data_IF_546950134123
#
_entry.id   IF_546950134123
#
_cell.length_a   1.000
_cell.length_b   1.000
_cell.length_c   1.000
_cell.angle_alpha   90.00
_cell.angle_beta   90.00
_cell.angle_gamma   90.00
#
_symmetry.space_group_name_H-M   'P 1'
#
loop_
_entity.id
_entity.type
_entity.pdbx_description
1 polymer ?
#
# COMPACT_ATOMS: atom_id res chain seq x y z
N UNK A 1 -1.99 28.04 -25.32
CA UNK A 1 -1.72 27.33 -25.68
C UNK A 1 -1.52 25.67 -25.09
N UNK A 2 -2.94 25.23 -25.38
CA UNK A 2 -3.18 23.67 -24.47
C UNK A 2 -2.13 22.65 -24.95
N UNK A 3 -1.71 22.03 -24.74
CA UNK A 3 -1.06 20.41 -25.23
C UNK A 3 -1.26 19.81 -25.08
N UNK A 4 -1.94 18.40 -25.55
CA UNK A 4 -3.10 17.57 -25.57
C UNK A 4 -2.02 16.46 -25.65
N UNK A 5 -2.49 16.20 -23.68
CA UNK A 5 -1.98 14.75 -23.36
C UNK A 5 -2.69 13.89 -22.52
N UNK A 6 -3.13 12.38 -23.32
CA UNK A 6 -3.56 11.77 -22.68
C UNK A 6 -3.31 11.91 -20.98
N UNK A 7 -4.62 12.04 -19.93
CA UNK A 7 -4.45 11.73 -18.74
C UNK A 7 -4.44 10.18 -18.22
N UNK A 8 -3.17 9.49 -18.49
CA UNK A 8 -3.42 8.27 -17.93
C UNK A 8 -3.13 8.33 -16.33
N UNK A 9 -4.49 8.46 -15.80
CA UNK A 9 -4.35 8.09 -14.67
C UNK A 9 -4.19 6.92 -13.73
N UNK A 10 -3.15 6.63 -13.18
CA UNK A 10 -2.76 5.47 -11.94
C UNK A 10 -3.56 5.17 -10.64
N UNK A 11 -3.87 4.20 -10.63
CA UNK A 11 -4.13 3.52 -9.14
C UNK A 11 -2.88 3.05 -8.66
N UNK A 12 -2.58 3.38 -7.15
CA UNK A 12 -1.54 3.26 -6.36
C UNK A 12 -0.68 2.09 -6.76
N UNK A 13 -1.67 1.04 -6.88
CA UNK A 13 -1.39 -0.81 -7.16
C UNK A 13 -0.48 -0.74 -8.65
N UNK A 14 -1.25 -0.37 -9.36
CA UNK A 14 -1.04 -0.02 -10.73
C UNK A 14 0.51 0.46 -11.28
N UNK A 15 -0.01 2.19 -10.60
CA UNK A 15 1.77 2.73 -10.75
C UNK A 15 2.83 1.76 -10.51
N UNK A 16 2.71 1.03 -8.63
CA UNK A 16 4.08 0.48 -7.92
C UNK A 16 4.07 -0.53 -9.07
N UNK A 17 3.17 -1.35 -9.60
CA UNK A 17 3.55 -2.41 -10.40
C UNK A 17 4.18 -2.08 -11.36
N UNK A 18 4.07 -1.36 -12.88
CA UNK A 18 4.33 -0.75 -13.57
C UNK A 18 5.95 -0.01 -13.58
N UNK A 19 6.09 0.74 -11.95
CA UNK A 19 7.48 1.07 -12.16
C UNK A 19 8.31 0.26 -11.28
N UNK A 20 7.73 -1.34 -11.07
CA UNK A 20 8.68 -2.31 -9.96
C UNK A 20 8.91 -2.35 -8.60
N UNK A 21 8.12 -1.63 -8.43
CA UNK A 21 8.28 -0.99 -7.11
C UNK A 21 6.73 -1.74 -5.85
N UNK A 22 6.81 -1.28 -4.82
CA UNK A 22 5.98 -1.92 -3.68
C UNK A 22 4.87 -0.80 -3.65
N UNK A 23 3.38 -0.56 -3.78
CA UNK A 23 3.11 0.40 -2.81
C UNK A 23 3.16 1.12 -2.00
N UNK A 24 3.67 0.29 -1.02
CA UNK A 24 4.62 1.04 0.36
C UNK A 24 5.54 1.74 -0.16
N UNK A 25 6.81 1.43 -0.71
CA UNK A 25 8.08 2.30 -1.22
C UNK A 25 6.94 3.71 -2.25
N UNK A 26 6.09 3.57 -2.55
CA UNK A 26 5.73 5.05 -3.34
C UNK A 26 5.24 6.02 -2.05
N UNK A 27 3.84 5.24 -1.34
CA UNK A 27 3.60 6.05 0.30
C UNK A 27 4.75 6.42 0.85
N UNK A 28 5.61 6.24 0.87
CA UNK A 28 7.04 6.16 1.64
C UNK A 28 7.74 7.42 0.83
N UNK A 29 7.84 7.56 -0.52
CA UNK A 29 8.40 8.64 -1.21
C UNK A 29 7.39 9.64 -0.90
N UNK A 30 6.33 9.90 -1.09
CA UNK A 30 5.48 10.42 -0.59
C UNK A 30 5.84 11.56 0.70
N UNK A 31 5.85 10.75 1.74
CA UNK A 31 6.00 11.30 3.46
C UNK A 31 7.35 11.87 3.37
N UNK A 32 8.16 11.48 2.82
CA UNK A 32 9.32 11.88 2.51
C UNK A 32 9.83 13.03 1.57
N UNK A 33 8.92 13.22 0.84
CA UNK A 33 8.78 14.59 -0.26
C UNK A 33 9.36 14.37 -1.27
N UNK A 34 9.79 12.89 -1.75
CA UNK A 34 10.38 13.01 -3.03
C UNK A 34 9.26 12.76 -4.22
N UNK A 35 8.19 12.37 -3.71
CA UNK A 35 6.86 12.36 -5.00
C UNK A 35 6.44 13.43 -4.38
N UNK A 36 5.44 14.51 -5.14
CA UNK A 36 4.85 15.27 -5.02
C UNK A 36 3.45 14.40 -4.63
N UNK A 37 2.22 15.09 -3.29
CA UNK A 37 1.23 14.33 -3.03
C UNK A 37 0.35 13.96 -4.00
N UNK A 38 -0.67 13.88 -3.89
CA UNK A 38 -1.63 13.48 -4.99
C UNK A 38 -2.73 14.26 -4.72
N UNK A 39 -3.24 14.80 -5.72
CA UNK A 39 -4.31 15.75 -5.58
C UNK A 39 -5.48 15.32 -4.65
N UNK A 40 -5.62 13.74 -4.55
CA UNK A 40 -7.23 13.39 -3.65
C UNK A 40 -6.14 12.36 -2.33
N UNK A 41 -6.73 12.41 -1.27
CA UNK A 41 -6.21 11.56 -0.48
C UNK A 41 -7.77 10.10 -0.04
N UNK A 42 -7.64 9.48 -0.53
CA UNK A 42 -8.60 8.14 -0.17
C UNK A 42 -8.54 7.11 -1.23
N UNK A 43 -9.49 6.24 -1.03
CA UNK A 43 -9.87 5.38 -2.16
C UNK A 43 -9.28 5.61 -3.63
N UNK A 44 -9.89 6.68 -4.11
CA UNK A 44 -10.21 7.04 -5.56
C UNK A 44 -8.59 8.31 -5.57
N UNK A 45 -8.49 7.65 -4.56
CA UNK A 45 -6.38 8.64 -4.96
C UNK A 45 -6.06 8.09 -6.48
N UNK A 46 -5.66 9.20 -7.49
CA UNK A 46 -5.24 8.89 -8.52
C UNK A 46 -3.72 9.75 -8.96
N UNK A 47 -2.93 9.20 -9.75
CA UNK A 47 -1.21 9.45 -10.08
C UNK A 47 -1.13 9.59 -11.57
N UNK A 48 -1.07 11.17 -11.50
CA UNK A 48 -1.23 10.95 -13.54
C UNK A 48 1.19 11.15 -13.47
N UNK A 49 0.96 11.38 -14.87
CA UNK A 49 2.18 11.28 -15.20
C UNK A 49 3.62 11.44 -14.83
N UNK A 50 3.42 12.77 -13.95
CA UNK A 50 4.42 13.49 -13.28
C UNK A 50 4.72 12.28 -12.41
N UNK A 51 3.95 11.83 -11.81
CA UNK A 51 4.21 10.80 -10.17
C UNK A 51 4.60 9.51 -11.15
N UNK A 52 4.63 8.98 -12.02
CA UNK A 52 5.29 7.99 -12.58
C UNK A 52 6.55 8.37 -13.61
N UNK A 53 7.02 9.54 -14.04
CA UNK A 53 8.14 9.76 -14.85
C UNK A 53 9.18 9.89 -13.52
N UNK A 54 8.31 10.33 -12.53
CA UNK A 54 9.44 11.33 -10.83
C UNK A 54 9.64 9.42 -10.12
N UNK A 55 8.83 8.76 -10.19
CA UNK A 55 9.29 7.16 -9.59
C UNK A 55 10.62 6.45 -10.70
N UNK A 56 9.99 6.37 -11.87
CA UNK A 56 11.34 5.82 -12.77
C UNK A 56 12.65 6.43 -12.82
N UNK A 57 12.44 8.08 -12.82
CA UNK A 57 13.62 8.81 -12.43
C UNK A 57 14.75 8.30 -11.29
N UNK A 58 13.71 8.13 -10.57
CA UNK A 58 14.22 7.97 -8.52
C UNK A 58 14.85 6.60 -8.76
N UNK A 59 14.04 5.76 -9.73
CA UNK A 59 14.93 4.02 -9.90
C UNK A 59 16.34 4.15 -10.49
N UNK A 60 16.80 5.18 -11.23
CA UNK A 60 17.51 5.23 -12.02
C UNK A 60 18.50 6.12 -11.07
N UNK A 61 18.42 6.51 -10.71
CA UNK A 61 19.49 7.42 -9.06
C UNK A 61 19.45 6.46 -8.53
N UNK A 62 18.68 5.95 -7.48
CA UNK A 62 19.13 4.42 -6.77
C UNK A 62 19.92 3.08 -7.25
N UNK A 63 19.57 3.31 -8.77
CA UNK A 63 20.71 2.10 -9.11
C UNK A 63 21.88 2.55 -9.46
N UNK A 64 22.41 3.84 -9.25
CA UNK A 64 24.13 4.66 -9.20
C UNK A 64 23.95 4.55 -7.94
N UNK A 65 23.21 3.83 -6.80
CA UNK A 65 23.44 3.88 -5.52
C UNK A 65 23.85 5.43 -4.56
N UNK A 66 22.80 6.15 -5.19
CA UNK A 66 22.82 7.53 -4.38
C UNK A 66 21.90 7.15 -3.36
N UNK A 67 22.40 7.72 -2.11
CA UNK A 67 21.36 7.47 -0.75
C UNK A 67 19.91 8.46 -0.98
N UNK A 68 18.93 8.66 -0.28
CA UNK A 68 17.71 8.92 -1.18
C UNK A 68 17.41 10.53 -1.01
N UNK A 69 18.33 11.10 0.30
CA UNK A 69 18.81 12.68 0.23
C UNK A 69 19.46 13.21 -0.69
N UNK A 70 20.04 12.59 -0.71
CA UNK A 70 20.76 12.84 -1.95
C UNK A 70 20.19 12.72 -3.65
N UNK A 71 18.89 11.96 -4.04
CA UNK A 71 17.84 11.94 -4.69
C UNK A 71 17.35 12.63 -4.63
N UNK A 72 16.85 13.21 -3.61
CA UNK A 72 15.48 14.10 -2.98
C UNK A 72 16.50 15.74 -3.80
N UNK A 73 17.35 15.64 -3.17
CA UNK A 73 18.40 17.35 -3.72
C UNK A 73 18.64 17.01 -5.64
N UNK A 74 18.67 15.96 -5.80
CA UNK A 74 18.41 15.81 -7.37
C UNK A 74 17.81 16.36 -8.53
N UNK A 75 16.12 15.60 -7.55
CA UNK A 75 14.79 15.66 -8.32
C UNK A 75 14.66 16.97 -7.80
N UNK A 76 14.64 17.54 -7.17
CA UNK A 76 14.57 19.28 -7.43
C UNK A 76 15.55 20.07 -8.02
N UNK A 77 16.85 19.75 -8.26
CA UNK A 77 17.47 20.51 -9.56
C UNK A 77 16.70 20.52 -10.45
N UNK A 78 16.72 19.22 -11.28
CA UNK A 78 15.91 18.63 -12.73
C UNK A 78 14.98 19.45 -13.40
N UNK A 79 14.95 19.86 -13.89
CA UNK A 79 13.92 20.28 -15.15
C UNK A 79 12.75 19.03 -15.30
N UNK A 80 11.80 19.78 -15.36
CA UNK A 80 11.11 18.34 -16.36
C UNK A 80 11.10 17.74 -17.54
N UNK A 81 11.92 18.30 -18.23
CA UNK A 81 12.37 17.32 -19.50
C UNK A 81 13.50 16.74 -18.95
N UNK A 82 14.76 16.78 -18.33
CA UNK A 82 15.54 16.15 -17.91
C UNK A 82 15.20 15.37 -16.80
N UNK A 83 14.29 14.91 -15.97
CA UNK A 83 13.52 13.70 -15.38
C UNK A 83 12.93 13.40 -16.24
N UNK A 84 12.37 13.55 -17.69
CA UNK A 84 11.53 12.59 -18.79
C UNK A 84 12.65 11.78 -19.30
N UNK A 85 13.91 12.55 -19.67
CA UNK A 85 15.50 11.94 -20.27
C UNK A 85 15.55 10.69 -19.13
N UNK A 86 16.31 11.21 -18.20
CA UNK A 86 16.20 10.21 -16.76
C UNK A 86 15.46 9.07 -16.58
N UNK A 87 14.18 9.20 -16.70
CA UNK A 87 12.92 7.95 -16.63
C UNK A 87 13.13 7.00 -17.32
N UNK A 88 13.65 7.66 -18.89
CA UNK A 88 13.47 6.82 -19.75
C UNK A 88 14.94 5.82 -20.26
N UNK A 89 15.77 6.47 -19.53
CA UNK A 89 17.32 5.73 -19.25
C UNK A 89 17.34 4.46 -19.04
N UNK A 90 17.57 3.54 -19.45
CA UNK A 90 17.60 2.26 -19.35
C UNK A 90 18.45 1.76 -17.86
N UNK A 91 17.22 1.97 -16.99
CA UNK A 91 17.72 0.70 -15.37
C UNK A 91 17.35 -0.39 -16.31
N UNK A 92 18.54 -1.40 -15.52
CA UNK A 92 18.47 -2.84 -15.11
C UNK A 92 16.97 -2.81 -14.66
N UNK A 93 16.50 -4.21 -15.26
CA UNK A 93 15.04 -4.33 -14.51
C UNK A 93 14.88 -4.88 -13.86
N UNK A 94 16.13 -5.05 -12.16
CA UNK A 94 16.21 -5.54 -11.24
C UNK A 94 15.31 -4.90 -9.67
N UNK A 95 14.43 -5.69 -9.38
CA UNK A 95 14.23 -5.31 -7.53
C UNK A 95 14.96 -4.55 -7.28
N UNK A 96 15.23 -3.04 -6.74
CA UNK A 96 15.91 -3.02 -5.79
C UNK A 96 15.41 -3.28 -4.80
N UNK A 97 16.63 -3.12 -3.70
CA UNK A 97 16.17 -3.54 -2.33
C UNK A 97 15.46 -2.32 -1.50
N UNK A 98 14.17 -2.83 -1.17
CA UNK A 98 13.51 -1.81 -0.53
C UNK A 98 14.33 -1.24 0.33
N UNK A 99 14.23 0.07 0.71
CA UNK A 99 15.14 0.69 1.76
C UNK A 99 14.95 0.42 3.37
N UNK A 100 15.67 0.33 4.24
CA UNK A 100 15.60 -0.06 5.33
C UNK A 100 14.73 0.78 5.68
N UNK A 101 14.62 2.01 5.84
CA UNK A 101 13.79 2.65 6.33
C UNK A 101 12.13 2.82 5.88
N UNK A 102 11.95 1.73 4.82
CA UNK A 102 10.48 1.83 4.24
C UNK A 102 10.66 0.71 5.25
N UNK A 103 11.42 -0.35 5.79
CA UNK A 103 11.36 -1.55 6.45
C UNK A 103 10.82 -1.68 7.58
N UNK A 104 11.57 -0.38 8.29
CA UNK A 104 11.09 0.15 9.66
C UNK A 104 9.87 0.94 10.17
N UNK A 105 9.27 1.57 8.81
CA UNK A 105 8.11 2.18 9.15
C UNK A 105 7.12 1.32 9.96
N UNK A 106 6.20 1.90 10.33
CA UNK A 106 4.86 0.66 10.95
C UNK A 106 4.40 0.44 9.87
N UNK A 107 3.26 -0.57 9.60
CA UNK A 107 2.50 -0.40 8.45
C UNK A 107 1.25 0.44 9.05
N UNK A 108 1.75 1.16 7.75
CA UNK A 108 -0.08 1.92 8.15
C UNK A 108 -1.06 0.91 7.88
N UNK A 109 -1.81 0.48 9.07
CA UNK A 109 -3.13 0.28 9.37
C UNK A 109 -3.97 0.34 7.84
N UNK A 110 -4.61 -0.27 7.07
CA UNK A 110 -5.23 0.68 5.92
C UNK A 110 -6.33 1.12 6.80
N UNK A 111 -6.36 2.76 6.57
CA UNK A 111 -6.81 3.59 6.98
C UNK A 111 -8.11 3.44 6.72
N UNK A 112 -9.28 2.99 7.88
CA UNK A 112 -10.52 2.84 7.88
C UNK A 112 -11.32 4.37 6.76
N UNK A 113 -11.45 4.35 6.10
CA UNK A 113 -12.51 5.60 5.22
C UNK A 113 -12.97 5.88 6.97
N UNK A 114 -13.54 7.11 6.69
CA UNK A 114 -14.20 7.43 7.91
C UNK A 114 -15.97 7.76 8.02
N UNK A 115 -16.26 6.80 6.45
CA UNK A 115 -17.48 6.91 6.34
C UNK A 115 -18.13 5.01 6.84
N UNK A 116 -17.19 4.17 7.06
CA UNK A 116 -17.30 3.02 7.71
C UNK A 116 -17.29 2.90 9.11
N UNK A 117 -18.50 3.06 9.73
CA UNK A 117 -18.71 2.59 11.27
C UNK A 117 -17.25 1.69 11.20
N UNK A 118 -16.23 1.32 12.18
CA UNK A 118 -15.35 0.47 12.57
C UNK A 118 -16.45 -0.58 13.30
N UNK A 119 -17.18 -1.53 12.45
CA UNK A 119 -17.31 -2.24 13.41
C UNK A 119 -16.09 -3.34 14.16
N UNK A 120 -15.83 -3.07 15.17
CA UNK A 120 -15.01 -3.90 16.64
C UNK A 120 -15.13 -5.42 15.82
N UNK A 121 -13.96 -6.15 15.66
CA UNK A 121 -14.46 -7.37 15.88
C UNK A 121 -13.72 -8.63 16.74
N UNK A 122 -14.80 -9.12 17.57
CA UNK A 122 -14.44 -10.30 18.43
C UNK A 122 -13.71 -11.41 17.58
N UNK A 123 -12.34 -12.34 17.60
CA UNK A 123 -11.82 -13.14 16.99
C UNK A 123 -11.69 -14.06 17.84
N UNK A 124 -12.01 -15.34 17.47
CA UNK A 124 -11.97 -17.04 18.68
C UNK A 124 -11.51 -17.58 17.09
N UNK A 125 -10.09 -18.48 17.91
CA UNK A 125 -9.86 -19.46 17.43
C UNK A 125 -10.43 -20.55 17.51
N UNK A 126 -11.09 -21.59 16.68
CA UNK A 126 -11.95 -22.92 16.87
C UNK A 126 -11.15 -23.99 17.03
N UNK A 127 -10.47 -23.68 16.15
CA UNK A 127 -9.52 -25.16 15.70
C UNK A 127 -8.15 -24.30 14.90
N UNK A 128 -6.81 -25.30 15.03
CA UNK A 128 -6.02 -25.04 14.22
C UNK A 128 -6.10 -24.77 12.46
N UNK A 129 -5.96 -23.42 12.25
CA UNK A 129 -6.67 -22.71 10.70
C UNK A 129 -8.05 -22.57 10.60
N UNK A 130 -8.83 -22.27 11.44
CA UNK A 130 -10.15 -22.10 11.64
C UNK A 130 -11.04 -20.98 12.62
N UNK A 131 -10.68 -19.92 12.17
CA UNK A 131 -11.27 -18.46 13.05
C UNK A 131 -12.18 -18.01 12.87
N UNK A 132 -12.80 -17.56 13.93
CA UNK A 132 -14.40 -16.79 13.90
C UNK A 132 -14.13 -15.79 14.04
N UNK A 133 -14.77 -14.88 13.17
CA UNK A 133 -14.40 -13.32 13.44
C UNK A 133 -16.48 -12.95 13.50
N UNK A 134 -16.69 -11.89 14.40
CA UNK A 134 -17.55 -11.49 14.71
C UNK A 134 -17.65 -9.97 15.15
N UNK A 135 -18.22 -8.82 14.29
CA UNK A 135 -18.39 -7.51 14.67
C UNK A 135 -19.23 -7.59 15.85
N UNK A 136 -18.27 -6.70 16.93
CA UNK A 136 -19.18 -5.93 18.14
C UNK A 136 -20.76 -5.48 17.71
N UNK A 137 -21.08 -4.91 17.07
CA UNK A 137 -22.37 -4.27 16.28
C UNK A 137 -23.24 -5.69 15.58
N UNK A 138 -22.61 -6.58 15.73
CA UNK A 138 -23.71 -7.84 15.31
C UNK A 138 -24.98 -7.84 15.68
N UNK A 139 -26.38 -7.82 14.91
CA UNK A 139 -27.55 -8.67 15.58
C UNK A 139 -27.58 -9.94 16.50
N UNK A 140 -28.64 -9.54 17.58
CA UNK A 140 -28.56 -10.68 18.76
C UNK A 140 -28.57 -12.34 18.37
N UNK A 141 -29.25 -12.14 17.02
CA UNK A 141 -29.69 -13.20 16.37
C UNK A 141 -28.35 -14.07 15.30
N UNK A 142 -27.34 -13.21 14.95
CA UNK A 142 -25.49 -13.57 14.59
C UNK A 142 -25.04 -13.75 15.38
N UNK A 143 -25.21 -13.01 16.61
CA UNK A 143 -24.30 -13.49 18.38
C UNK A 143 -24.62 -14.62 18.54
N UNK A 144 -25.58 -15.64 18.81
CA UNK A 144 -26.29 -16.42 18.87
C UNK A 144 -25.89 -17.39 18.33
N UNK A 145 -25.84 -17.02 16.94
CA UNK A 145 -25.50 -18.42 15.67
C UNK A 145 -23.67 -18.79 16.05
N UNK A 146 -22.98 -17.16 16.48
CA UNK A 146 -21.69 -17.57 16.38
C UNK A 146 -20.99 -18.61 18.01
N UNK A 147 -21.66 -18.18 18.80
CA UNK A 147 -21.95 -19.04 20.11
C UNK A 147 -22.31 -20.47 20.04
N UNK A 148 -23.33 -20.34 19.33
CA UNK A 148 -23.80 -21.93 18.88
C UNK A 148 -22.54 -22.50 18.07
N UNK A 149 -22.14 -22.11 16.83
CA UNK A 149 -20.70 -22.47 16.36
C UNK A 149 -19.72 -22.86 17.42
N UNK A 150 -19.60 -21.65 17.80
CA UNK A 150 -18.39 -21.97 19.31
C UNK A 150 -18.40 -23.47 20.69
N UNK A 151 -19.97 -23.62 21.16
CA UNK A 151 -20.35 -24.80 21.64
C UNK A 151 -20.36 -26.39 20.93
N UNK A 152 -20.39 -26.00 19.70
CA UNK A 152 -20.40 -27.27 18.68
C UNK A 152 -18.67 -27.68 18.71
N UNK A 153 -17.83 -26.95 18.52
CA UNK A 153 -16.73 -27.19 18.48
C UNK A 153 -16.05 -27.78 19.93
N UNK A 154 -16.53 -26.87 21.18
CA UNK A 154 -16.35 -27.55 22.27
C UNK A 154 -17.10 -29.10 22.46
N UNK A 155 -17.96 -29.19 22.19
CA UNK A 155 -18.80 -30.22 22.49
C UNK A 155 -18.06 -31.38 21.59
N UNK A 156 -17.71 -31.72 20.38
CA UNK A 156 -16.13 -32.25 19.65
C UNK A 156 -15.55 -32.49 20.06
N UNK A 157 -14.88 -31.94 20.64
CA UNK A 157 -13.26 -32.11 21.79
C UNK A 157 -13.78 -33.09 23.19
N UNK A 158 -14.71 -32.41 24.00
CA UNK A 158 -15.13 -33.56 24.99
C UNK A 158 -15.43 -34.97 24.35
N UNK A 159 -15.64 -35.46 23.31
CA UNK A 159 -15.79 -36.97 23.18
C UNK A 159 -14.81 -37.39 22.98
N UNK A 160 -13.63 -36.97 22.59
CA UNK A 160 -12.41 -37.43 22.74
C UNK A 160 -11.52 -38.04 23.84
N UNK A 161 -11.98 -38.00 24.85
CA UNK A 161 -11.90 -38.45 26.06
C UNK A 161 -12.49 -39.45 26.45
N UNK A 162 -13.29 -40.26 25.80
CA UNK A 162 -14.07 -41.37 26.54
C UNK A 162 -13.46 -42.87 26.13
#
# INVERSE_FOLDING_TARGET
MSTPKTQTEWKLTALAEEVGISPRTVRYYVQRGLLPAPPFKGPDTVYGEEHRVRLKAIRVLQARFLPLDAIQAELLRLSPEELRRLAESPVGSGTLPVPEDVLRMPPKRPGKDPTVEVARYQRWLLAPGLELHVSEQAEAKVRALAERVRALILESEEGKQS
#
